data_IF_339919110686
#
_entry.id   IF_339919110686
#
_cell.length_a   1.000
_cell.length_b   1.000
_cell.length_c   1.000
_cell.angle_alpha   90.00
_cell.angle_beta   90.00
_cell.angle_gamma   90.00
#
_symmetry.space_group_name_H-M   'P 1'
#
loop_
_entity.id
_entity.type
_entity.pdbx_description
1 polymer ?
#
# COMPACT_ATOMS: atom_id res chain seq x y z
N UNK A 1 4.27 -9.14 16.20
CA UNK A 1 4.37 -8.63 15.14
C UNK A 1 5.98 -8.03 15.31
N UNK A 2 6.70 -8.82 14.54
CA UNK A 2 7.98 -8.23 14.16
C UNK A 2 7.96 -6.93 13.53
N UNK A 3 8.35 -6.27 13.90
CA UNK A 3 8.56 -4.79 12.63
C UNK A 3 9.99 -5.36 12.14
N UNK A 4 9.69 -5.23 10.86
CA UNK A 4 11.07 -5.62 9.93
C UNK A 4 11.97 -4.39 10.30
N UNK A 5 13.28 -4.80 10.88
CA UNK A 5 13.87 -3.21 10.79
C UNK A 5 14.78 -2.93 9.87
N UNK A 6 14.46 -1.51 8.91
CA UNK A 6 15.28 -1.98 8.00
C UNK A 6 16.25 -1.08 8.56
N UNK A 7 17.40 -1.80 8.11
CA UNK A 7 18.55 -1.62 7.99
C UNK A 7 19.15 -0.65 7.05
N UNK A 8 20.62 -0.22 7.34
CA UNK A 8 20.95 0.56 6.39
C UNK A 8 22.16 -0.21 5.79
N UNK A 9 21.84 -1.61 5.55
CA UNK A 9 22.61 -2.52 4.50
C UNK A 9 21.54 -3.14 3.69
N UNK A 10 20.53 -2.88 3.65
CA UNK A 10 19.21 -3.14 3.27
C UNK A 10 19.17 -3.10 1.45
N UNK A 11 19.24 -3.97 1.07
CA UNK A 11 18.76 -3.72 -0.38
C UNK A 11 17.62 -2.94 -1.33
N UNK A 12 17.56 -1.76 -0.67
CA UNK A 12 16.19 -0.86 -1.40
C UNK A 12 15.92 -1.18 -2.65
N UNK A 13 15.99 -2.74 -3.48
CA UNK A 13 15.27 -2.28 -4.50
C UNK A 13 13.75 -2.71 -5.17
N UNK A 14 13.71 -2.95 -5.92
CA UNK A 14 11.83 -2.78 -6.31
C UNK A 14 10.89 -3.95 -5.54
N UNK A 15 11.14 -4.71 -5.41
CA UNK A 15 10.65 -6.76 -4.72
C UNK A 15 11.32 -5.98 -3.61
N UNK A 16 12.03 -5.64 -2.41
CA UNK A 16 12.10 -5.28 -1.28
C UNK A 16 11.09 -4.37 -0.99
N UNK A 17 10.63 -2.98 -1.83
CA UNK A 17 9.73 -2.41 -0.97
C UNK A 17 8.58 -2.48 -1.75
N UNK A 18 8.30 -3.23 -2.83
CA UNK A 18 6.76 -4.33 -3.48
C UNK A 18 6.50 -4.73 -1.76
N UNK A 19 7.34 -5.92 -1.35
CA UNK A 19 7.14 -6.55 -0.22
C UNK A 19 6.57 -5.84 0.82
N UNK A 20 7.20 -4.69 1.51
CA UNK A 20 7.12 -3.80 2.76
C UNK A 20 5.21 -3.06 2.50
N UNK A 21 5.48 -2.99 1.09
CA UNK A 21 3.94 -2.19 1.03
C UNK A 21 3.13 -3.36 1.12
N UNK A 22 3.07 -4.49 0.68
CA UNK A 22 2.63 -5.74 0.60
C UNK A 22 2.17 -5.87 2.11
N UNK A 23 3.38 -5.70 3.03
CA UNK A 23 2.45 -6.02 4.28
C UNK A 23 1.93 -5.32 5.28
N UNK A 24 2.36 -3.84 4.87
CA UNK A 24 1.92 -2.63 5.07
C UNK A 24 0.23 -2.11 4.63
N UNK A 25 -0.24 -3.02 3.36
CA UNK A 25 -1.70 -3.17 3.04
C UNK A 25 -2.46 -3.99 4.22
N UNK A 26 -1.58 -5.13 4.85
CA UNK A 26 -2.20 -6.06 5.90
C UNK A 26 -2.86 -5.35 6.70
N UNK A 27 -2.15 -4.64 7.42
CA UNK A 27 -2.62 -3.34 8.54
C UNK A 27 -3.21 -2.18 8.57
N UNK A 28 -4.13 -2.00 6.98
CA UNK A 28 -4.92 -0.84 6.70
C UNK A 28 -5.94 -1.02 6.54
N UNK A 29 -6.66 -0.25 7.73
CA UNK A 29 -8.54 -0.19 7.43
C UNK A 29 -8.65 0.57 6.47
N UNK A 30 -8.85 0.11 5.37
CA UNK A 30 -9.34 0.58 4.54
C UNK A 30 -10.81 1.34 4.26
N UNK A 31 -11.98 1.09 5.21
CA UNK A 31 -12.49 1.97 5.59
C UNK A 31 -12.27 2.95 6.09
N UNK A 32 -11.45 3.20 7.41
CA UNK A 32 -11.06 4.90 8.03
C UNK A 32 -10.20 5.22 7.00
N UNK A 33 -9.32 4.59 6.21
CA UNK A 33 -8.58 5.39 5.16
C UNK A 33 -9.33 6.17 3.94
N UNK A 34 -10.39 5.26 3.69
CA UNK A 34 -11.78 6.24 3.06
C UNK A 34 -12.31 7.25 3.55
N UNK A 35 -12.29 7.14 4.80
CA UNK A 35 -13.09 8.12 5.43
C UNK A 35 -12.30 9.39 5.83
N UNK A 36 -10.69 9.14 5.89
CA UNK A 36 -9.60 10.66 5.98
C UNK A 36 -9.51 11.09 4.57
N UNK A 37 -9.42 10.38 3.57
CA UNK A 37 -9.33 10.64 2.08
C UNK A 37 -10.55 11.46 1.76
N UNK A 38 -12.02 10.97 2.37
CA UNK A 38 -13.33 11.47 1.64
C UNK A 38 -13.16 12.85 1.77
N UNK A 39 -12.37 13.84 2.37
CA UNK A 39 -12.58 15.47 2.12
C UNK A 39 -11.93 16.15 1.05
N UNK A 40 -11.01 15.51 0.63
CA UNK A 40 -9.90 15.81 -0.48
C UNK A 40 -10.61 14.93 -1.89
N UNK A 41 -11.40 14.34 -1.87
CA UNK A 41 -11.66 14.07 -3.54
C UNK A 41 -12.37 14.01 -3.94
N UNK A 42 -13.09 14.37 -5.09
CA UNK A 42 -13.92 15.33 -5.76
C UNK A 42 -14.94 14.63 -6.09
N UNK A 43 -14.49 13.19 -6.76
CA UNK A 43 -15.54 11.67 -7.24
C UNK A 43 -14.81 10.66 -6.71
N UNK A 44 -16.13 10.60 -5.16
CA UNK A 44 -15.99 9.49 -4.46
C UNK A 44 -16.01 8.11 -5.03
N UNK A 45 -16.62 7.77 -6.04
CA UNK A 45 -16.54 6.44 -6.22
C UNK A 45 -15.06 5.71 -6.65
N UNK A 46 -14.09 6.68 -6.62
CA UNK A 46 -12.86 6.07 -7.14
C UNK A 46 -12.30 5.43 -5.47
N UNK A 47 -13.13 5.68 -4.50
CA UNK A 47 -12.72 4.71 -3.16
C UNK A 47 -13.71 3.53 -2.90
N UNK A 48 -14.54 2.96 -4.14
CA UNK A 48 -14.98 2.40 -3.72
C UNK A 48 -14.00 0.45 -4.18
N UNK A 49 -13.00 1.01 -4.98
CA UNK A 49 -12.51 0.00 -5.91
C UNK A 49 -11.40 -0.13 -4.54
N UNK A 50 -10.56 0.32 -3.40
CA UNK A 50 -10.19 0.27 -2.31
C UNK A 50 -10.06 -0.71 -1.70
N UNK A 51 -9.66 -1.90 -1.91
CA UNK A 51 -9.09 -2.51 -1.10
C UNK A 51 -7.82 -3.34 -0.84
N UNK A 52 -7.42 -4.33 0.24
CA UNK A 52 -5.95 -5.15 0.35
C UNK A 52 -5.51 -5.07 -1.18
N UNK A 53 -6.64 -5.64 -1.76
CA UNK A 53 -6.20 -6.70 -2.96
C UNK A 53 -6.03 -6.01 -4.06
N UNK A 54 -6.69 -4.78 -4.01
CA UNK A 54 -6.68 -3.70 -5.34
C UNK A 54 -5.26 -3.14 -5.20
N UNK A 55 -4.71 -2.67 -3.82
CA UNK A 55 -3.26 -2.08 -3.44
C UNK A 55 -2.32 -3.56 -3.80
N UNK A 56 -2.52 -4.21 -3.23
CA UNK A 56 -1.59 -5.44 -3.43
C UNK A 56 -1.69 -5.86 -5.27
N UNK A 57 -2.71 -5.86 -5.48
CA UNK A 57 -2.35 -5.96 -7.34
C UNK A 57 -1.69 -4.92 -8.00
N UNK A 58 -2.05 -3.50 -7.60
CA UNK A 58 -1.35 -2.80 -8.66
C UNK A 58 0.38 -2.60 -7.97
N UNK A 59 0.29 -2.86 -6.82
CA UNK A 59 2.25 -3.28 -6.47
C UNK A 59 2.71 -3.88 -6.83
N UNK A 60 2.22 -5.05 -7.45
CA UNK A 60 2.59 -6.63 -7.95
C UNK A 60 3.48 -6.37 -9.24
N UNK A 61 2.28 -5.50 -9.88
CA UNK A 61 2.89 -5.04 -11.50
C UNK A 61 3.74 -4.19 -11.71
N UNK A 62 4.32 -3.49 -10.55
CA UNK A 62 4.98 -2.30 -10.38
C UNK A 62 6.51 -2.96 -11.31
N UNK A 63 6.81 -2.08 -12.16
CA UNK A 63 7.89 -2.88 -12.74
C UNK A 63 9.09 -1.18 -12.80
N UNK A 64 10.56 -1.70 -12.68
CA UNK A 64 11.50 -0.58 -12.70
C UNK A 64 11.95 -0.33 -14.64
N UNK A 65 11.64 1.01 -14.74
CA UNK A 65 11.65 1.38 -16.21
C UNK A 65 13.14 1.86 -16.34
#
# INVERSE_FOLDING_TARGET
MESHIISQEDKFDVDFVKTLLIVRFDEIDFNDAKKDVLPFIKDTSVLDIWSKEFFIAITSQLTNK
#
